data_IF_121307200493
#
_entry.id   IF_121307200493
#
_cell.length_a   1.000
_cell.length_b   1.000
_cell.length_c   1.000
_cell.angle_alpha   90.00
_cell.angle_beta   90.00
_cell.angle_gamma   90.00
#
_symmetry.space_group_name_H-M   'P 1'
#
loop_
_entity.id
_entity.type
_entity.pdbx_description
1 polymer ?
#
# COMPACT_ATOMS: atom_id res chain seq x y z
N UNK A 1 26.15 -5.58 -6.93
CA UNK A 1 26.29 -4.12 -7.94
C UNK A 1 27.26 -4.11 -8.56
N UNK A 2 28.75 -4.85 -8.38
CA UNK A 2 30.10 -4.97 -9.37
C UNK A 2 29.47 -5.78 -10.70
N UNK A 3 29.10 -6.27 -11.19
CA UNK A 3 28.22 -7.13 -12.14
C UNK A 3 27.75 -5.92 -13.16
N UNK A 4 26.99 -5.11 -12.55
CA UNK A 4 26.24 -3.98 -13.20
C UNK A 4 27.57 -2.77 -13.29
N UNK A 5 28.64 -2.36 -12.35
CA UNK A 5 28.92 -1.46 -12.64
C UNK A 5 30.40 -2.14 -13.87
N UNK A 6 30.61 -3.02 -14.21
CA UNK A 6 31.02 -3.71 -15.27
C UNK A 6 30.70 -2.93 -16.70
N UNK A 7 29.48 -2.87 -16.98
CA UNK A 7 28.70 -2.36 -18.18
C UNK A 7 28.81 -0.97 -18.08
N UNK A 8 29.05 -0.63 -19.64
CA UNK A 8 29.07 1.01 -19.96
C UNK A 8 27.68 1.43 -19.68
N UNK A 9 28.21 2.92 -18.98
CA UNK A 9 27.04 3.49 -18.31
C UNK A 9 26.12 3.71 -19.36
N UNK A 10 25.95 4.12 -20.94
CA UNK A 10 25.22 4.47 -21.92
C UNK A 10 24.09 3.03 -22.19
N UNK A 11 24.93 1.77 -22.61
CA UNK A 11 24.02 0.84 -22.22
C UNK A 11 23.18 0.29 -21.54
N UNK A 12 23.65 0.51 -20.09
CA UNK A 12 22.75 0.55 -18.74
C UNK A 12 21.53 1.64 -18.89
N UNK A 13 22.16 2.89 -19.43
CA UNK A 13 20.89 3.99 -19.63
C UNK A 13 20.00 3.58 -20.95
N UNK A 14 20.68 3.33 -21.71
CA UNK A 14 19.46 2.69 -22.84
C UNK A 14 18.35 1.31 -22.78
N UNK A 15 19.46 0.27 -21.80
CA UNK A 15 18.45 -0.59 -21.31
C UNK A 15 16.68 -0.19 -20.29
N UNK A 16 17.36 0.53 -19.78
CA UNK A 16 16.91 1.34 -18.38
C UNK A 16 15.78 1.75 -18.94
N UNK A 17 15.98 3.35 -19.87
CA UNK A 17 14.91 3.66 -20.67
C UNK A 17 13.77 2.67 -21.60
N UNK A 18 14.62 1.86 -22.14
CA UNK A 18 13.47 0.70 -23.36
C UNK A 18 12.59 -0.05 -21.95
N UNK A 19 13.30 -0.58 -21.48
CA UNK A 19 12.39 -1.38 -20.30
C UNK A 19 11.25 -0.44 -19.14
N UNK A 20 11.39 1.11 -19.21
CA UNK A 20 10.66 2.06 -18.29
C UNK A 20 9.44 1.76 -18.63
N UNK A 21 9.98 2.35 -20.46
CA UNK A 21 9.02 3.19 -21.32
C UNK A 21 7.94 1.96 -21.40
N UNK A 22 8.40 0.24 -21.44
CA UNK A 22 7.00 -0.63 -21.47
C UNK A 22 6.05 -1.04 -20.47
N UNK A 23 6.81 -0.55 -19.24
CA UNK A 23 6.28 -0.43 -17.60
C UNK A 23 5.11 0.92 -17.81
N UNK A 24 5.17 1.87 -18.50
CA UNK A 24 4.99 3.07 -18.24
C UNK A 24 3.91 2.68 -19.15
N UNK A 25 3.53 2.64 -20.15
CA UNK A 25 2.74 1.81 -21.55
C UNK A 25 1.62 1.36 -20.74
N UNK A 26 2.17 0.06 -19.63
CA UNK A 26 1.67 -1.02 -18.95
C UNK A 26 0.61 0.19 -17.86
N UNK A 27 0.36 1.10 -17.68
CA UNK A 27 0.04 2.22 -16.75
C UNK A 27 -0.27 2.16 -15.33
N UNK A 28 1.72 2.10 -15.70
CA UNK A 28 2.03 2.61 -13.76
C UNK A 28 1.59 3.45 -13.33
N UNK A 29 1.37 4.57 -13.74
CA UNK A 29 1.33 6.12 -13.25
C UNK A 29 -0.16 6.09 -13.06
N UNK A 30 -1.15 5.25 -13.52
CA UNK A 30 -2.92 5.01 -12.99
C UNK A 30 -2.73 4.37 -11.66
N UNK A 31 -2.21 3.15 -12.08
CA UNK A 31 -2.13 1.81 -10.71
C UNK A 31 -1.98 2.82 -9.79
N UNK A 32 -0.50 3.75 -9.49
CA UNK A 32 -0.01 4.39 -8.13
C UNK A 32 -0.63 5.41 -7.89
N UNK A 33 -1.55 6.37 -9.11
CA UNK A 33 -3.00 7.08 -8.54
C UNK A 33 -4.00 6.33 -7.57
N UNK A 34 -4.25 5.20 -8.33
CA UNK A 34 -5.24 4.30 -7.68
C UNK A 34 -4.77 3.76 -6.25
N UNK A 35 -3.71 2.94 -6.23
CA UNK A 35 -3.34 2.99 -4.78
C UNK A 35 -2.96 3.74 -3.46
N UNK A 36 -2.81 4.76 -3.76
CA UNK A 36 -2.40 6.63 -3.34
C UNK A 36 -4.33 6.60 -2.53
N UNK A 37 -4.94 6.65 -3.68
CA UNK A 37 -6.84 7.16 -3.68
C UNK A 37 -7.04 6.23 -2.78
N UNK A 38 -6.78 4.91 -3.07
CA UNK A 38 -7.53 3.92 -2.29
C UNK A 38 -7.03 3.16 -1.06
N UNK A 39 -5.39 3.67 -0.93
CA UNK A 39 -5.42 4.03 0.79
C UNK A 39 -5.89 5.45 1.37
N UNK A 40 -6.07 6.40 1.02
CA UNK A 40 -7.29 7.96 1.25
C UNK A 40 -8.09 6.84 2.07
N UNK A 41 -8.89 5.85 0.88
CA UNK A 41 -10.14 5.59 1.23
C UNK A 41 -10.08 4.73 2.16
N UNK A 42 -9.44 3.92 2.59
CA UNK A 42 -9.34 2.91 3.30
C UNK A 42 -8.78 3.63 4.84
N UNK A 43 -8.12 4.37 5.13
CA UNK A 43 -8.38 5.01 6.45
C UNK A 43 -9.30 6.21 6.93
N UNK A 44 -9.82 6.55 5.95
CA UNK A 44 -11.79 7.33 6.19
C UNK A 44 -12.60 6.75 5.87
N UNK A 45 -12.82 5.38 5.88
CA UNK A 45 -13.94 4.49 5.83
C UNK A 45 -14.22 4.57 7.29
N UNK A 46 -15.65 3.96 7.43
CA UNK A 46 -15.88 3.68 8.81
C UNK A 46 -15.22 2.50 9.12
N UNK A 47 -14.45 1.40 8.51
CA UNK A 47 -13.90 0.45 9.22
C UNK A 47 -12.41 0.68 9.23
N UNK A 48 -12.09 1.74 8.74
CA UNK A 48 -10.34 2.50 8.92
C UNK A 48 -10.56 3.44 10.28
N UNK A 49 -12.17 4.07 10.56
CA UNK A 49 -12.08 4.83 11.25
C UNK A 49 -11.66 3.86 12.78
N UNK A 50 -13.01 2.92 12.89
CA UNK A 50 -13.38 1.99 13.83
C UNK A 50 -11.79 1.17 13.91
N UNK A 51 -10.97 0.78 13.19
CA UNK A 51 -9.28 0.28 13.31
C UNK A 51 -8.96 1.47 14.42
N UNK A 52 -8.65 2.76 13.75
CA UNK A 52 -8.08 3.98 14.74
C UNK A 52 -8.74 4.01 16.14
N UNK A 53 -10.14 3.87 16.24
CA UNK A 53 -10.38 4.08 17.59
C UNK A 53 -10.33 3.26 18.48
N UNK A 54 -10.52 1.86 17.72
CA UNK A 54 -9.97 0.82 18.70
C UNK A 54 -8.60 0.38 19.22
N UNK A 55 -7.61 1.14 17.91
CA UNK A 55 -5.96 0.96 18.47
C UNK A 55 -5.47 2.30 19.27
N UNK A 56 -6.34 3.13 19.82
CA UNK A 56 -6.00 4.52 20.37
C UNK A 56 -6.45 4.16 21.79
N UNK A 57 -7.64 3.34 21.67
CA UNK A 57 -8.17 2.89 23.25
C UNK A 57 -7.46 1.50 23.92
N UNK A 58 -7.00 0.44 23.29
CA UNK A 58 -6.45 -0.98 23.70
C UNK A 58 -4.96 -1.02 22.99
N UNK A 59 -4.54 -0.12 22.47
CA UNK A 59 -3.39 -0.23 21.98
C UNK A 59 -3.56 -0.66 20.55
N UNK A 60 -2.17 -0.35 19.51
CA UNK A 60 -1.84 -1.11 18.29
C UNK A 60 -1.59 -2.34 18.28
N UNK A 61 -1.15 -3.04 19.35
CA UNK A 61 -1.06 -4.01 18.95
C UNK A 61 -2.34 -5.03 19.57
N UNK A 62 -3.39 -4.51 19.84
CA UNK A 62 -4.50 -5.61 20.02
C UNK A 62 -5.45 -5.17 19.21
N UNK A 63 -5.46 -4.13 18.53
CA UNK A 63 -6.23 -3.96 17.21
C UNK A 63 -5.56 -5.13 15.85
N UNK A 64 -3.81 -5.05 15.91
CA UNK A 64 -3.19 -5.90 14.69
C UNK A 64 -4.03 -7.39 14.73
N UNK A 65 -3.81 -7.84 16.11
CA UNK A 65 -4.19 -9.17 16.70
C UNK A 65 -5.94 -8.97 16.20
N UNK A 66 -6.97 -8.09 16.49
CA UNK A 66 -8.14 -8.41 16.07
C UNK A 66 -8.43 -8.47 14.49
N UNK A 67 -7.58 -7.81 13.73
CA UNK A 67 -7.55 -7.87 11.90
C UNK A 67 -7.40 -9.19 11.95
N UNK A 68 -6.67 -9.57 12.71
CA UNK A 68 -5.53 -10.76 12.03
C UNK A 68 -6.35 -12.17 12.38
N UNK A 69 -7.29 -11.68 13.75
CA UNK A 69 -7.81 -12.94 14.02
C UNK A 69 -9.20 -13.32 13.63
N UNK A 70 -9.51 -12.89 12.14
CA UNK A 70 -10.72 -13.17 11.43
C UNK A 70 -12.01 -13.03 11.62
N UNK A 71 -11.90 -12.24 13.07
CA UNK A 71 -13.18 -11.64 13.76
C UNK A 71 -13.61 -10.38 12.53
N UNK A 72 -15.13 -10.17 13.00
CA UNK A 72 -15.31 -9.16 12.10
C UNK A 72 -15.71 -8.07 12.91
N UNK A 73 -15.51 -6.71 12.29
CA UNK A 73 -15.83 -5.69 12.86
C UNK A 73 -17.15 -5.21 13.53
N UNK A 74 -17.26 -4.66 14.54
CA UNK A 74 -18.41 -4.48 15.45
C UNK A 74 -19.60 -3.43 14.66
N UNK A 75 -20.79 -3.74 14.27
CA UNK A 75 -21.64 -2.95 13.95
C UNK A 75 -22.63 -2.69 14.38
N UNK A 76 -22.98 -1.90 14.33
CA UNK A 76 -24.21 -0.85 14.63
C UNK A 76 -24.27 -0.61 16.74
N UNK A 77 -25.11 -1.08 17.05
CA UNK A 77 -24.75 -0.38 18.96
C UNK A 77 -23.90 -1.58 19.32
N UNK A 78 -22.96 -2.78 18.93
CA UNK A 78 -22.10 -3.10 19.20
C UNK A 78 -20.44 -2.63 18.94
N UNK A 79 -20.51 -1.78 18.30
CA UNK A 79 -20.01 -0.48 18.26
C UNK A 79 -19.03 0.34 19.41
N UNK A 80 -19.70 0.02 20.57
CA UNK A 80 -19.75 0.66 21.54
C UNK A 80 -18.74 -0.04 22.75
#
# INVERSE_FOLDING_TARGET
AERMAAVPRNQLMMQKLMINQAYENMGMANTQMFATLFDGITRHSPEGVWFREYAQEHGFAAAVEWRDSGRNIPQGRERK
#
